data_IF_199219293786
#
_entry.id   IF_199219293786
#
_cell.length_a   1.000
_cell.length_b   1.000
_cell.length_c   1.000
_cell.angle_alpha   90.00
_cell.angle_beta   90.00
_cell.angle_gamma   90.00
#
_symmetry.space_group_name_H-M   'P 1'
#
loop_
_entity.id
_entity.type
_entity.pdbx_description
1 polymer ?
#
# COMPACT_ATOMS: atom_id res chain seq x y z
N UNK A 1 36.18 23.18 31.40
CA UNK A 1 35.42 22.47 30.15
C UNK A 1 36.47 21.73 29.34
N UNK A 2 36.68 21.25 29.20
CA UNK A 2 37.17 19.97 27.60
C UNK A 2 37.43 18.29 27.87
N UNK A 3 36.68 17.65 27.36
CA UNK A 3 36.80 16.16 27.74
C UNK A 3 37.77 15.90 26.25
N UNK A 4 38.55 15.03 26.54
CA UNK A 4 39.29 14.06 25.08
C UNK A 4 38.93 12.73 25.82
N UNK A 5 38.14 11.90 24.86
CA UNK A 5 37.98 10.59 25.41
C UNK A 5 39.79 10.20 24.79
N UNK A 6 40.16 9.11 24.86
CA UNK A 6 40.60 8.26 24.78
C UNK A 6 40.32 7.25 23.51
N UNK A 7 41.23 6.85 22.66
CA UNK A 7 40.77 6.32 21.64
C UNK A 7 41.83 4.90 22.01
N UNK A 8 40.83 3.62 21.61
CA UNK A 8 41.20 2.05 21.68
C UNK A 8 41.57 1.80 20.81
N UNK A 9 42.57 0.93 20.58
CA UNK A 9 43.67 0.70 19.35
C UNK A 9 42.73 -0.41 18.96
N UNK A 10 42.30 -0.86 17.82
CA UNK A 10 42.40 -2.25 17.49
C UNK A 10 43.01 -2.52 15.83
N UNK A 11 44.21 -2.90 15.96
CA UNK A 11 45.09 -3.56 14.70
C UNK A 11 44.88 -4.99 14.53
N UNK A 12 44.14 -4.94 13.02
CA UNK A 12 44.27 -6.14 12.31
C UNK A 12 44.62 -6.06 10.98
N UNK A 13 45.68 -7.02 10.27
CA UNK A 13 46.37 -6.69 8.99
C UNK A 13 44.94 -7.26 7.98
N UNK A 14 45.39 -6.26 6.87
CA UNK A 14 45.60 -7.86 5.45
C UNK A 14 45.47 -5.81 4.04
N UNK A 15 46.62 -6.61 3.70
CA UNK A 15 46.98 -5.90 2.25
C UNK A 15 45.88 -5.55 1.34
N UNK A 16 46.62 -4.35 0.68
CA UNK A 16 45.79 -4.04 -0.66
C UNK A 16 46.00 -2.70 -0.91
N UNK A 17 46.47 -1.67 -1.87
CA UNK A 17 46.54 -0.69 -2.76
C UNK A 17 46.50 0.90 -1.17
N UNK A 18 47.19 1.52 -1.44
CA UNK A 18 47.06 2.75 -1.25
C UNK A 18 46.51 3.41 -2.05
N UNK A 19 44.85 3.53 -2.57
CA UNK A 19 44.53 4.59 -2.99
C UNK A 19 44.32 6.18 -2.62
N UNK A 20 45.04 6.95 -2.88
CA UNK A 20 45.08 8.38 -2.74
C UNK A 20 43.93 9.19 -3.13
N UNK A 21 43.05 9.59 -2.45
CA UNK A 21 42.11 9.91 -2.17
C UNK A 21 42.13 11.56 -2.60
N UNK A 22 42.66 12.49 -3.03
CA UNK A 22 42.62 13.88 -2.89
C UNK A 22 41.24 14.27 -3.16
N UNK A 23 41.20 14.61 -2.01
CA UNK A 23 39.79 15.80 -1.57
C UNK A 23 39.66 16.90 -2.79
N UNK A 24 38.68 16.49 -3.57
CA UNK A 24 38.39 17.97 -4.64
C UNK A 24 37.41 18.57 -3.49
N UNK A 25 37.78 19.31 -3.90
CA UNK A 25 37.06 20.60 -3.28
C UNK A 25 35.61 21.52 -4.11
N UNK A 26 34.40 21.29 -3.43
CA UNK A 26 33.36 21.74 -4.55
C UNK A 26 33.08 22.86 -5.14
N UNK A 27 33.23 23.07 -6.15
CA UNK A 27 33.24 24.36 -7.30
C UNK A 27 32.21 25.04 -6.83
N UNK A 28 32.44 26.23 -6.73
CA UNK A 28 31.11 27.56 -6.59
C UNK A 28 30.05 27.05 -7.16
N UNK A 29 28.50 27.35 -7.00
CA UNK A 29 27.14 27.10 -7.33
C UNK A 29 26.88 28.01 -8.37
N UNK A 30 26.03 28.26 -9.58
CA UNK A 30 26.56 29.74 -10.34
C UNK A 30 24.58 30.25 -9.53
N UNK A 31 24.53 31.46 -10.14
CA UNK A 31 23.43 32.04 -9.27
C UNK A 31 22.32 31.80 -10.33
N UNK A 32 21.61 31.41 -9.64
CA UNK A 32 19.88 31.14 -10.68
C UNK A 32 19.70 32.44 -11.55
N UNK A 33 19.14 32.15 -12.99
CA UNK A 33 18.66 33.05 -13.51
C UNK A 33 17.47 32.73 -13.33
N UNK A 34 16.86 34.64 -13.87
CA UNK A 34 15.43 35.29 -13.54
C UNK A 34 14.74 34.76 -14.57
N UNK A 35 13.23 34.17 -13.97
CA UNK A 35 12.37 33.88 -15.02
C UNK A 35 12.16 35.05 -16.10
N UNK A 36 11.49 34.54 -17.32
CA UNK A 36 11.02 35.36 -17.94
C UNK A 36 9.51 35.67 -17.89
N UNK A 37 9.66 37.28 -17.60
CA UNK A 37 8.02 37.91 -17.92
C UNK A 37 7.87 38.02 -19.26
N UNK A 38 6.40 37.75 -19.42
CA UNK A 38 5.37 37.99 -20.12
C UNK A 38 4.89 37.79 -21.36
N UNK A 39 3.74 36.71 -21.20
CA UNK A 39 2.90 35.96 -22.41
C UNK A 39 1.59 35.97 -22.07
N UNK A 40 0.95 37.13 -21.90
CA UNK A 40 -0.55 38.29 -21.91
C UNK A 40 -0.83 38.01 -23.27
N UNK A 41 -1.49 36.93 -23.95
CA UNK A 41 -2.61 37.21 -24.71
C UNK A 41 -2.78 35.78 -25.45
N UNK A 42 -3.73 35.02 -24.94
CA UNK A 42 -4.79 34.71 -25.62
C UNK A 42 -6.39 34.25 -24.83
N UNK A 43 -6.54 35.27 -25.19
CA UNK A 43 -8.34 35.36 -24.90
C UNK A 43 -9.12 35.04 -23.46
N UNK A 44 -9.69 36.59 -23.12
CA UNK A 44 -10.22 36.42 -22.16
C UNK A 44 -11.79 36.00 -23.52
N UNK A 45 -12.13 35.10 -22.79
CA UNK A 45 -14.08 35.33 -22.80
C UNK A 45 -14.67 34.11 -22.23
N UNK A 46 -15.12 34.26 -21.17
CA UNK A 46 -16.20 33.70 -20.81
C UNK A 46 -16.43 34.13 -19.33
N UNK A 47 -17.29 35.16 -19.12
CA UNK A 47 -18.31 34.40 -17.38
C UNK A 47 -19.13 34.21 -17.85
N UNK A 48 -19.54 33.10 -16.83
CA UNK A 48 -20.31 32.65 -16.08
C UNK A 48 -20.39 31.17 -15.36
N UNK A 49 -20.98 30.60 -14.70
CA UNK A 49 -21.44 31.29 -13.39
C UNK A 49 -21.04 30.38 -12.29
N UNK A 50 -21.32 30.83 -11.06
CA UNK A 50 -21.00 29.82 -10.01
C UNK A 50 -22.21 28.82 -10.08
N UNK A 51 -21.46 27.66 -9.99
CA UNK A 51 -22.60 26.27 -9.60
C UNK A 51 -22.66 25.41 -10.56
N UNK A 52 -21.71 24.15 -9.90
CA UNK A 52 -22.07 22.91 -9.72
C UNK A 52 -21.47 21.95 -9.21
N UNK A 53 -21.84 21.60 -7.74
CA UNK A 53 -21.15 20.71 -6.55
C UNK A 53 -22.00 19.00 -7.11
N UNK A 54 -21.47 18.81 -8.24
CA UNK A 54 -21.85 17.53 -8.91
C UNK A 54 -20.47 16.62 -9.56
N UNK A 55 -19.43 17.68 -9.45
CA UNK A 55 -17.91 16.96 -9.27
C UNK A 55 -18.05 15.38 -8.37
N UNK A 56 -19.07 14.37 -8.36
CA UNK A 56 -18.40 13.21 -7.92
C UNK A 56 -17.68 12.86 -9.34
N UNK A 57 -16.83 13.34 -8.89
CA UNK A 57 -15.38 12.54 -9.07
C UNK A 57 -15.58 10.82 -8.57
N UNK A 58 -16.16 10.28 -9.85
CA UNK A 58 -16.34 8.75 -9.67
C UNK A 58 -14.60 8.19 -9.85
N UNK A 59 -14.22 8.60 -8.58
CA UNK A 59 -12.93 7.60 -8.16
C UNK A 59 -12.72 6.50 -9.70
N UNK A 60 -12.43 6.36 -10.41
CA UNK A 60 -12.20 5.66 -11.14
C UNK A 60 -11.23 4.17 -10.39
N UNK A 61 -11.45 4.21 -9.23
CA UNK A 61 -11.09 3.12 -8.05
C UNK A 61 -12.07 1.80 -8.90
N UNK A 62 -11.48 0.59 -9.25
CA UNK A 62 -12.29 -0.22 -9.91
C UNK A 62 -12.85 -1.15 -8.86
N UNK A 63 -13.91 -0.10 -7.85
CA UNK A 63 -14.66 -1.28 -7.03
C UNK A 63 -15.64 -1.68 -7.82
N UNK A 64 -15.77 -3.05 -7.48
CA UNK A 64 -16.33 -3.75 -8.16
C UNK A 64 -15.96 -4.90 -9.18
N UNK A 65 -14.77 -4.65 -9.51
CA UNK A 65 -14.17 -5.69 -10.55
C UNK A 65 -13.90 -7.29 -10.11
N UNK A 66 -14.02 -8.12 -10.54
CA UNK A 66 -13.51 -9.20 -10.53
C UNK A 66 -12.04 -9.82 -9.78
N UNK A 67 -10.79 -8.83 -10.50
CA UNK A 67 -9.94 -9.23 -10.25
C UNK A 67 -9.37 -8.16 -8.85
N UNK A 68 -9.95 -7.13 -8.48
CA UNK A 68 -10.22 -6.38 -6.72
C UNK A 68 -10.77 -6.94 -6.00
N UNK A 69 -11.63 -7.43 -6.52
CA UNK A 69 -12.78 -8.50 -5.34
C UNK A 69 -12.07 -10.41 -4.68
N UNK A 70 -11.16 -10.42 -5.89
CA UNK A 70 -10.37 -11.27 -5.54
C UNK A 70 -8.98 -11.46 -4.59
N UNK A 71 -8.02 -10.16 -5.10
CA UNK A 71 -6.88 -9.87 -4.44
C UNK A 71 -7.21 -9.25 -3.14
N UNK A 72 -8.74 -8.36 -2.96
CA UNK A 72 -8.96 -7.87 -1.84
C UNK A 72 -8.90 -8.96 -0.69
N UNK A 73 -9.79 -10.19 -1.35
CA UNK A 73 -10.07 -10.80 -0.02
C UNK A 73 -9.08 -11.74 0.01
N UNK A 74 -7.95 -12.22 -1.11
CA UNK A 74 -6.73 -12.52 -0.92
C UNK A 74 -5.81 -12.21 0.30
N UNK A 75 -5.70 -11.01 0.17
CA UNK A 75 -5.12 -10.33 0.85
C UNK A 75 -5.69 -10.39 2.47
N UNK A 76 -7.27 -10.52 2.85
CA UNK A 76 -7.18 -11.27 4.04
C UNK A 76 -6.57 -12.35 4.85
N UNK A 77 -6.76 -13.17 3.95
CA UNK A 77 -6.40 -14.50 4.14
C UNK A 77 -5.11 -14.84 4.20
N UNK A 78 -4.47 -13.84 3.85
CA UNK A 78 -2.39 -13.97 3.39
C UNK A 78 -2.34 -13.72 5.11
N UNK A 79 -2.51 -12.18 5.06
CA UNK A 79 -2.55 -11.22 6.00
C UNK A 79 -2.54 -12.81 7.51
N UNK A 80 -3.78 -13.04 7.59
CA UNK A 80 -4.56 -13.74 8.72
C UNK A 80 -4.04 -15.16 9.22
N UNK A 81 -3.57 -15.79 7.79
CA UNK A 81 -2.53 -17.04 7.99
C UNK A 81 -0.97 -16.23 8.19
N UNK A 82 -1.06 -15.29 7.88
CA UNK A 82 0.50 -15.24 8.60
C UNK A 82 0.67 -14.59 10.55
N UNK A 83 -0.36 -13.94 10.93
CA UNK A 83 -0.41 -14.34 12.27
C UNK A 83 -1.15 -15.17 12.85
N UNK A 84 -1.62 -16.57 12.63
CA UNK A 84 -1.91 -17.86 12.63
C UNK A 84 -3.28 -17.57 13.10
N UNK A 85 -3.76 -16.92 12.35
CA UNK A 85 -5.56 -17.18 12.61
C UNK A 85 -5.59 -18.31 11.41
N UNK A 86 -6.74 -18.68 11.54
CA UNK A 86 -7.17 -19.74 11.09
C UNK A 86 -8.26 -19.04 9.97
N UNK A 87 -8.23 -19.45 8.60
CA UNK A 87 -9.17 -18.89 7.78
C UNK A 87 -10.16 -19.90 7.34
N UNK A 88 -11.19 -20.16 7.22
CA UNK A 88 -12.35 -21.43 6.86
C UNK A 88 -12.48 -21.14 6.06
N UNK A 89 -12.61 -19.97 5.45
CA UNK A 89 -13.33 -19.83 3.39
C UNK A 89 -13.02 -18.46 3.27
N UNK A 90 -12.56 -18.21 1.67
CA UNK A 90 -12.99 -16.59 1.34
C UNK A 90 -13.61 -17.36 0.31
N UNK A 91 -14.74 -15.98 -0.35
CA UNK A 91 -15.37 -16.30 -1.40
C UNK A 91 -15.72 -14.87 -1.75
N UNK A 92 -15.90 -15.07 -3.81
CA UNK A 92 -16.18 -13.52 -4.04
C UNK A 92 -17.33 -14.33 -4.48
N UNK A 93 -18.54 -13.20 -4.98
CA UNK A 93 -19.62 -13.22 -5.54
C UNK A 93 -19.50 -12.24 -6.26
N UNK A 94 -20.61 -11.87 -7.39
CA UNK A 94 -21.27 -11.15 -7.79
C UNK A 94 -22.58 -10.22 -7.61
N UNK A 95 -22.71 -9.48 -7.29
CA UNK A 95 -23.87 -8.71 -7.27
C UNK A 95 -24.43 -7.61 -8.27
N UNK A 96 -25.92 -6.99 -8.16
CA UNK A 96 -26.16 -6.30 -8.80
C UNK A 96 -27.13 -4.95 -7.71
N UNK A 97 -26.92 -3.64 -8.08
CA UNK A 97 -27.63 -2.87 -7.72
C UNK A 97 -27.82 -1.64 -8.75
N UNK A 98 -29.47 -1.49 -8.17
CA UNK A 98 -30.01 -0.10 -9.23
C UNK A 98 -29.18 1.03 -9.22
N UNK A 99 -28.94 1.83 -10.47
CA UNK A 99 -27.97 2.88 -10.45
C UNK A 99 -26.39 2.31 -10.34
N UNK A 100 -26.06 1.54 -9.91
CA UNK A 100 -24.89 1.13 -10.04
C UNK A 100 -24.44 -0.14 -11.00
N UNK A 101 -25.24 -0.81 -11.62
CA UNK A 101 -25.02 -2.01 -11.90
C UNK A 101 -24.21 -3.55 -11.42
N UNK A 102 -23.42 -4.41 -12.24
CA UNK A 102 -22.89 -5.29 -11.89
C UNK A 102 -21.64 -5.28 -11.35
N UNK A 103 -21.54 -6.14 -10.05
CA UNK A 103 -20.09 -5.38 -9.04
C UNK A 103 -19.81 -6.70 -8.60
N UNK A 104 -18.04 -7.53 -8.12
CA UNK A 104 -18.03 -8.31 -7.40
C UNK A 104 -18.06 -7.72 -6.06
N UNK A 105 -18.37 -8.65 -5.05
CA UNK A 105 -18.06 -8.47 -3.39
C UNK A 105 -17.74 -9.69 -3.17
N UNK A 106 -16.65 -9.77 -2.09
CA UNK A 106 -16.08 -10.81 -1.95
C UNK A 106 -16.66 -10.85 -0.14
N UNK A 107 -16.40 -12.13 0.60
CA UNK A 107 -16.35 -11.96 2.21
C UNK A 107 -15.11 -13.37 2.45
N UNK A 108 -14.32 -12.98 3.56
CA UNK A 108 -13.50 -13.74 4.14
C UNK A 108 -13.84 -14.33 5.77
N UNK A 109 -14.17 -15.28 6.05
CA UNK A 109 -14.40 -15.89 7.23
C UNK A 109 -13.40 -16.34 7.98
N UNK A 110 -12.58 -15.93 9.28
CA UNK A 110 -11.74 -15.99 10.14
C UNK A 110 -12.25 -16.42 11.64
N UNK A 111 -11.28 -17.42 11.87
CA UNK A 111 -11.71 -18.39 13.36
C UNK A 111 -10.16 -17.95 14.18
N UNK A 112 -10.45 -17.47 15.45
CA UNK A 112 -9.48 -17.32 15.94
C UNK A 112 -9.76 -16.33 17.50
N UNK A 113 -8.58 -15.48 17.88
CA UNK A 113 -8.92 -14.99 18.92
C UNK A 113 -8.28 -13.41 18.41
N UNK A 114 -9.03 -12.21 19.24
CA UNK A 114 -9.04 -11.15 18.42
C UNK A 114 -7.57 -10.14 18.20
N UNK A 115 -6.49 -10.84 18.73
CA UNK A 115 -4.82 -10.38 18.88
C UNK A 115 -4.81 -11.10 16.86
N UNK A 116 -4.67 -9.34 15.97
CA UNK A 116 -4.00 -9.16 15.50
C UNK A 116 -5.26 -9.53 14.16
N UNK A 117 -6.08 -9.20 14.64
CA UNK A 117 -7.44 -9.05 14.10
C UNK A 117 -7.03 -7.54 12.88
N UNK A 118 -6.60 -6.91 13.87
CA UNK A 118 -6.25 -5.96 12.51
C UNK A 118 -5.61 -5.61 11.48
N UNK A 119 -4.39 -6.76 11.45
CA UNK A 119 -3.54 -7.11 10.72
C UNK A 119 -4.61 -7.97 9.37
N UNK A 120 -5.14 -8.82 10.11
CA UNK A 120 -6.09 -9.39 8.92
C UNK A 120 -7.11 -8.59 8.09
N UNK A 121 -7.69 -7.52 8.51
CA UNK A 121 -8.25 -6.42 8.25
C UNK A 121 -7.89 -5.87 7.03
N UNK A 122 -6.75 -5.11 8.24
CA UNK A 122 -5.77 -4.38 7.20
C UNK A 122 -5.46 -4.99 5.79
N UNK A 123 -5.22 -6.54 5.45
CA UNK A 123 -4.70 -7.14 4.68
C UNK A 123 -5.61 -6.96 2.99
N UNK A 124 -6.40 -6.87 3.22
CA UNK A 124 -7.13 -6.56 2.18
C UNK A 124 -7.43 -5.40 1.56
N UNK A 125 -6.81 -4.26 1.74
CA UNK A 125 -6.69 -2.76 1.20
C UNK A 125 -5.54 -3.16 0.92
N UNK A 126 -4.32 -3.24 1.75
CA UNK A 126 -3.44 -3.55 1.40
C UNK A 126 -2.74 -4.25 -0.26
N UNK A 127 -3.42 -5.00 0.31
CA UNK A 127 -3.25 -6.33 -0.74
C UNK A 127 -3.48 -5.35 -2.55
N UNK A 128 -4.37 -4.52 -2.55
CA UNK A 128 -5.11 -3.84 -3.46
C UNK A 128 -3.91 -3.22 -4.60
N UNK A 129 -2.94 -2.91 -3.68
CA UNK A 129 -1.63 -1.98 -3.90
C UNK A 129 -0.82 -3.37 -4.56
N UNK A 130 -0.54 -4.55 -4.39
CA UNK A 130 -0.07 -5.54 -4.84
C UNK A 130 -0.29 -5.78 -6.14
N UNK A 131 -1.49 -5.80 -7.33
CA UNK A 131 -1.46 -5.57 -8.29
C UNK A 131 -1.49 -4.99 -9.06
N UNK A 132 -0.64 -5.22 -10.37
CA UNK A 132 0.29 -4.28 -11.15
C UNK A 132 -1.52 -4.18 -12.04
N UNK A 133 -1.80 -3.19 -12.47
CA UNK A 133 -3.14 -3.06 -12.74
C UNK A 133 -3.03 -3.37 -14.45
N UNK A 134 -1.90 -3.24 -15.43
CA UNK A 134 -1.35 -3.55 -16.58
C UNK A 134 -1.39 -5.36 -16.51
N UNK A 135 -0.82 -5.89 -15.66
CA UNK A 135 -0.12 -7.45 -16.00
C UNK A 135 -1.06 -8.57 -15.07
N UNK A 136 -2.27 -7.68 -14.22
CA UNK A 136 -2.87 -8.31 -13.11
C UNK A 136 -1.89 -9.61 -12.72
N UNK A 137 -0.45 -9.07 -12.00
CA UNK A 137 0.30 -9.69 -11.55
C UNK A 137 0.23 -9.42 -10.19
N UNK A 138 0.51 -9.99 -9.22
CA UNK A 138 1.19 -9.60 -7.65
C UNK A 138 2.26 -9.25 -7.32
N UNK A 139 2.90 -8.25 -7.27
CA UNK A 139 4.16 -7.65 -7.35
C UNK A 139 4.11 -7.37 -5.69
N UNK A 140 5.65 -6.50 -5.34
CA UNK A 140 5.82 -6.31 -4.21
C UNK A 140 6.20 -4.93 -4.38
N UNK A 141 4.83 -3.77 -4.25
CA UNK A 141 4.94 -2.18 -3.85
C UNK A 141 6.14 -2.13 -2.80
N UNK A 142 6.45 -0.64 -2.95
CA UNK A 142 7.00 0.07 -1.67
C UNK A 142 6.14 -0.01 -0.18
N UNK A 143 6.55 -0.07 0.63
CA UNK A 143 5.64 0.53 2.05
C UNK A 143 4.95 1.97 1.79
N UNK A 144 5.69 2.80 1.47
CA UNK A 144 5.36 4.13 1.34
C UNK A 144 3.96 4.39 0.16
N UNK A 145 4.08 3.12 -1.21
CA UNK A 145 3.44 3.34 -2.06
C UNK A 145 1.68 2.99 -1.47
N UNK A 146 1.67 2.03 -0.70
CA UNK A 146 0.98 1.61 -0.12
C UNK A 146 0.29 2.14 1.29
N UNK A 147 0.77 2.67 2.29
CA UNK A 147 0.30 3.42 3.32
C UNK A 147 0.16 4.96 3.03
N UNK A 148 0.76 6.00 1.69
CA UNK A 148 0.30 6.86 1.59
C UNK A 148 -1.24 7.31 0.68
N UNK A 149 -1.83 6.06 0.01
CA UNK A 149 -2.95 6.32 -0.32
C UNK A 149 -4.11 6.26 0.74
N UNK A 150 -4.56 6.84 1.08
CA UNK A 150 -5.59 7.08 2.22
C UNK A 150 -6.34 6.09 2.64
N UNK A 151 -6.63 5.48 3.43
CA UNK A 151 -8.09 4.34 4.56
C UNK A 151 -8.97 4.93 4.35
N UNK A 152 -9.38 4.36 2.65
CA UNK A 152 -10.61 4.29 2.47
C UNK A 152 -10.63 2.97 2.86
N UNK A 153 -10.84 1.85 4.20
CA UNK A 153 -11.02 0.83 4.55
C UNK A 153 -12.42 0.75 3.96
N UNK A 154 -12.72 -0.55 3.82
CA UNK A 154 -14.28 -0.89 3.07
C UNK A 154 -14.95 -0.52 4.30
N UNK A 155 -16.44 -0.51 4.24
CA UNK A 155 -18.01 -0.39 5.08
C UNK A 155 -17.47 -1.50 6.11
N UNK A 156 -16.73 -2.77 5.81
CA UNK A 156 -16.76 -4.04 6.33
C UNK A 156 -15.30 -3.62 7.19
N UNK A 157 -14.17 -3.21 7.00
CA UNK A 157 -12.91 -3.24 7.13
C UNK A 157 -12.42 -2.75 8.60
N UNK A 158 -13.50 -1.68 8.77
CA UNK A 158 -13.39 -1.30 9.67
C UNK A 158 -12.12 -1.04 11.22
N UNK A 159 -11.25 -0.65 11.25
CA UNK A 159 -9.94 -0.94 12.12
C UNK A 159 -10.64 -0.19 13.64
N UNK A 160 -10.77 -0.78 14.60
CA UNK A 160 -11.25 -1.07 15.74
C UNK A 160 -10.45 -0.87 16.67
N UNK A 161 -10.38 0.21 17.97
CA UNK A 161 -9.74 -0.22 19.34
C UNK A 161 -9.70 -1.22 19.54
N UNK A 162 -10.54 -2.38 19.54
CA UNK A 162 -10.63 -3.76 20.46
C UNK A 162 -9.67 -4.72 19.00
N UNK A 163 -9.92 -4.51 17.91
CA UNK A 163 -9.14 -5.17 16.50
C UNK A 163 -7.68 -4.78 16.73
N UNK A 164 -7.21 -3.37 17.42
CA UNK A 164 -5.95 -2.95 17.35
C UNK A 164 -5.35 -3.93 18.93
N UNK A 165 -6.14 -4.22 20.03
CA UNK A 165 -5.62 -4.29 21.07
C UNK A 165 -4.72 -3.41 21.85
N UNK A 166 -3.28 -4.08 21.76
CA UNK A 166 -1.81 -3.33 22.17
C UNK A 166 -1.58 -2.80 21.55
N UNK A 167 -1.49 -3.07 19.70
CA UNK A 167 -0.82 -2.58 18.97
C UNK A 167 -1.36 -0.95 18.38
N UNK A 168 -0.49 -0.40 17.71
CA UNK A 168 -0.74 1.15 17.63
C UNK A 168 -1.01 0.64 16.37
N UNK A 169 -1.87 1.69 15.23
CA UNK A 169 -2.45 1.35 13.79
C UNK A 169 -1.46 1.21 13.18
N UNK A 170 0.07 2.17 13.10
CA UNK A 170 1.21 2.16 12.38
C UNK A 170 2.02 0.58 12.66
N UNK A 171 2.16 0.33 14.27
CA UNK A 171 2.15 -1.04 14.10
C UNK A 171 1.91 -2.07 13.03
N UNK A 172 0.31 -2.08 13.34
CA UNK A 172 -0.26 -3.35 12.86
C UNK A 172 -0.27 -2.76 10.51
N UNK A 173 -0.14 -1.75 10.79
CA UNK A 173 0.24 -1.16 8.83
C UNK A 173 1.45 -2.24 8.56
N UNK A 174 2.47 -2.02 9.80
CA UNK A 174 3.74 -2.12 9.30
C UNK A 174 3.94 -3.80 9.03
N UNK A 175 3.40 -4.91 10.01
CA UNK A 175 3.01 -6.33 10.44
C UNK A 175 2.11 -7.02 9.15
N UNK A 176 1.25 -6.19 8.44
CA UNK A 176 0.19 -6.22 7.50
C UNK A 176 1.02 -6.34 6.26
N UNK A 177 1.97 -5.11 5.90
CA UNK A 177 2.91 -5.30 4.87
C UNK A 177 3.68 -6.21 5.02
N UNK A 178 4.42 -6.05 5.94
CA UNK A 178 5.26 -7.65 5.48
C UNK A 178 5.10 -8.90 5.64
N UNK A 179 3.61 -9.33 6.60
CA UNK A 179 2.77 -10.23 6.12
C UNK A 179 2.40 -10.47 4.68
N UNK A 180 2.28 -9.53 3.90
CA UNK A 180 2.10 -9.44 2.33
C UNK A 180 3.33 -10.01 1.69
N UNK A 181 3.82 -9.15 1.62
CA UNK A 181 5.20 -8.66 0.81
C UNK A 181 6.13 -10.01 1.29
N UNK A 182 6.49 -10.22 2.53
CA UNK A 182 6.86 -12.03 2.73
C UNK A 182 6.01 -13.74 2.13
N UNK A 183 5.08 -13.22 1.64
CA UNK A 183 4.78 -14.11 1.35
C UNK A 183 3.50 -13.63 -0.10
N UNK A 184 4.52 -13.23 -0.86
CA UNK A 184 3.95 -12.53 -2.22
C UNK A 184 3.60 -14.07 -3.48
N UNK A 185 4.19 -15.42 -2.97
CA UNK A 185 3.44 -16.36 -3.77
C UNK A 185 2.19 -17.28 -3.14
N UNK A 186 2.14 -17.42 -2.12
CA UNK A 186 0.76 -17.47 -1.33
C UNK A 186 -0.12 -16.32 -1.86
N UNK A 187 -0.24 -14.88 -2.08
CA UNK A 187 -0.84 -14.15 -2.33
C UNK A 187 -1.22 -14.32 -3.73
N UNK A 188 -0.29 -14.26 -4.35
CA UNK A 188 -0.62 -15.01 -5.73
C UNK A 188 -1.38 -16.01 -6.09
N UNK A 189 -1.19 -17.07 -5.24
CA UNK A 189 -1.92 -18.54 -5.28
C UNK A 189 -3.30 -18.43 -5.15
N UNK A 190 -3.50 -17.51 -4.18
CA UNK A 190 -4.93 -17.53 -3.42
C UNK A 190 -5.61 -16.41 -4.48
N UNK A 191 -5.44 -15.71 -4.34
CA UNK A 191 -5.49 -14.57 -5.78
C UNK A 191 -6.15 -15.43 -6.68
N UNK A 192 -5.24 -16.05 -7.57
CA UNK A 192 -5.29 -16.49 -8.80
C UNK A 192 -6.42 -17.66 -8.36
N UNK A 193 -6.70 -18.42 -7.41
CA UNK A 193 -7.51 -19.21 -6.91
C UNK A 193 -9.40 -18.63 -7.07
N UNK A 194 -9.26 -17.65 -6.03
CA UNK A 194 -10.75 -16.82 -6.06
C UNK A 194 -10.62 -16.43 -6.78
N UNK A 195 -9.83 -15.70 -8.43
CA UNK A 195 -10.48 -15.33 -9.69
C UNK A 195 -11.36 -16.66 -10.64
N UNK A 196 -10.23 -17.37 -10.29
CA UNK A 196 -10.69 -18.88 -11.29
C UNK A 196 -11.91 -19.51 -10.85
N UNK A 197 -12.18 -20.00 -9.34
CA UNK A 197 -13.05 -20.44 -8.73
C UNK A 197 -13.85 -19.97 -7.82
N UNK A 198 -13.80 -18.73 -7.39
CA UNK A 198 -14.99 -17.70 -6.54
C UNK A 198 -14.58 -18.34 -5.03
N UNK A 199 -13.92 -18.75 -5.16
CA UNK A 199 -13.71 -19.74 -3.39
C UNK A 199 -12.15 -20.26 -3.47
N UNK A 200 -11.82 -19.72 -1.80
CA UNK A 200 -10.91 -20.41 -1.62
C UNK A 200 -11.12 -20.96 0.47
N UNK A 201 -10.55 -22.14 0.25
CA UNK A 201 -10.75 -22.59 1.54
C UNK A 201 -9.69 -22.03 2.82
#
# INVERSE_FOLDING_TARGET
>A
MNKARSLLLLTALLGGAVVRVEAQTPAPVPPCAAAPKDGAALLASRKAPLANKDALTTLNAPLGTLEFAAIHEAGHVVAAKAIGLSVTRAMIFQRSKPGVGVYWKGTTQLRGGTRGMAVAKLGGHFAERFLDDRTNKVIVPSFLDVISNRNIISESDVITQADLGADSLQTAQHKTYRALAGNVAMLSHVYNQLRTRHVYP
#
